data_IF_948816159586
#
_entry.id   IF_948816159586
#
_cell.length_a   1.000
_cell.length_b   1.000
_cell.length_c   1.000
_cell.angle_alpha   90.00
_cell.angle_beta   90.00
_cell.angle_gamma   90.00
#
_symmetry.space_group_name_H-M   'P 1'
#
loop_
_entity.id
_entity.type
_entity.pdbx_description
1 polymer ?
#
# COMPACT_ATOMS: atom_id res chain seq x y z
N UNK A 1 -22.00 -35.00 -57.12
CA UNK A 1 -20.66 -36.12 -56.67
C UNK A 1 -19.67 -35.35 -56.19
N UNK A 2 -18.47 -35.72 -56.32
CA UNK A 2 -18.01 -35.91 -54.91
C UNK A 2 -17.44 -34.68 -54.12
N UNK A 3 -17.60 -34.49 -52.64
CA UNK A 3 -16.69 -33.74 -51.90
C UNK A 3 -15.21 -34.68 -51.55
N UNK A 4 -14.18 -33.69 -51.65
CA UNK A 4 -12.88 -33.88 -51.21
C UNK A 4 -12.77 -32.72 -50.10
N UNK A 5 -12.87 -33.89 -49.21
CA UNK A 5 -12.33 -33.29 -47.72
C UNK A 5 -11.07 -32.92 -47.46
N UNK A 6 -10.25 -31.98 -46.75
CA UNK A 6 -8.68 -31.92 -46.74
C UNK A 6 -8.65 -31.45 -44.85
N UNK A 7 -8.22 -32.36 -44.64
CA UNK A 7 -8.15 -32.12 -42.59
C UNK A 7 -7.49 -31.16 -42.63
N UNK A 8 -7.89 -30.70 -41.69
CA UNK A 8 -7.37 -29.54 -40.66
C UNK A 8 -6.11 -29.91 -39.30
N UNK A 9 -5.04 -29.83 -40.06
CA UNK A 9 -3.71 -30.19 -39.11
C UNK A 9 -3.89 -29.38 -37.88
N UNK A 10 -3.71 -29.51 -36.69
CA UNK A 10 -3.21 -28.73 -35.47
C UNK A 10 -2.10 -28.84 -35.14
N UNK A 11 -1.32 -27.90 -35.61
CA UNK A 11 0.24 -27.51 -35.14
C UNK A 11 0.00 -27.23 -33.82
N UNK A 12 0.62 -28.09 -32.95
CA UNK A 12 1.21 -27.89 -31.67
C UNK A 12 2.43 -27.04 -31.38
N UNK A 13 2.44 -25.40 -30.95
CA UNK A 13 3.83 -25.13 -30.52
C UNK A 13 3.66 -24.08 -29.13
N UNK A 14 4.54 -25.27 -28.43
CA UNK A 14 5.10 -24.58 -27.17
C UNK A 14 4.78 -23.23 -26.75
N UNK A 15 4.21 -22.84 -25.89
CA UNK A 15 4.59 -21.59 -24.78
C UNK A 15 5.37 -22.40 -23.48
N UNK A 16 6.80 -21.73 -23.82
CA UNK A 16 7.71 -21.67 -22.43
C UNK A 16 7.35 -21.11 -21.87
N UNK A 17 6.26 -20.83 -21.02
CA UNK A 17 5.94 -20.38 -19.74
C UNK A 17 6.59 -21.58 -17.94
N UNK A 18 7.62 -21.28 -18.25
CA UNK A 18 8.10 -21.50 -16.73
C UNK A 18 7.64 -20.66 -15.57
N UNK A 19 6.59 -20.77 -15.44
CA UNK A 19 6.01 -20.34 -13.52
C UNK A 19 6.52 -21.39 -13.02
N UNK A 20 7.01 -21.23 -11.52
CA UNK A 20 7.62 -22.32 -10.78
C UNK A 20 5.98 -22.24 -9.87
N UNK A 21 5.49 -23.42 -10.03
CA UNK A 21 4.43 -24.10 -9.57
C UNK A 21 5.15 -24.29 -7.84
N UNK A 22 4.09 -23.71 -7.36
CA UNK A 22 4.03 -23.49 -5.42
C UNK A 22 3.54 -24.34 -5.33
N UNK A 23 4.62 -25.81 -5.28
CA UNK A 23 3.76 -26.91 -4.59
C UNK A 23 5.16 -27.70 -3.67
N UNK A 24 4.90 -26.07 -2.20
CA UNK A 24 5.72 -26.94 -1.38
C UNK A 24 5.37 -26.35 0.06
N UNK A 25 3.71 -27.78 0.51
CA UNK A 25 3.71 -27.05 1.93
C UNK A 25 5.05 -27.37 2.75
N UNK A 26 5.70 -26.27 3.21
CA UNK A 26 6.56 -26.18 3.90
C UNK A 26 6.28 -25.33 4.82
N UNK A 27 6.17 -25.62 6.34
CA UNK A 27 5.64 -25.12 7.74
C UNK A 27 6.21 -23.81 8.26
N UNK A 28 5.38 -22.90 7.67
CA UNK A 28 5.69 -21.74 8.32
C UNK A 28 5.52 -21.61 9.69
N UNK A 29 7.15 -21.77 10.33
CA UNK A 29 7.51 -21.55 11.71
C UNK A 29 6.84 -20.21 12.15
N UNK A 30 5.66 -20.15 13.45
CA UNK A 30 5.69 -19.11 14.17
C UNK A 30 6.27 -18.42 14.23
N UNK A 31 7.11 -17.30 13.97
CA UNK A 31 7.28 -15.75 14.29
C UNK A 31 7.02 -15.85 15.71
N UNK A 32 8.13 -15.65 16.46
CA UNK A 32 7.62 -15.53 18.25
C UNK A 32 7.11 -14.33 18.29
N UNK A 33 5.49 -14.11 18.40
CA UNK A 33 4.43 -12.38 19.10
C UNK A 33 5.12 -12.88 20.44
N UNK A 34 6.56 -11.34 20.84
CA UNK A 34 6.76 -11.24 21.66
C UNK A 34 6.58 -10.16 22.63
N UNK A 35 6.07 -9.89 23.82
CA UNK A 35 6.03 -8.45 24.35
C UNK A 35 7.75 -8.06 25.03
N UNK A 36 7.46 -7.24 23.20
CA UNK A 36 8.90 -5.85 23.49
C UNK A 36 8.94 -5.41 24.79
N UNK A 37 10.13 -5.02 25.31
CA UNK A 37 10.10 -3.38 26.31
C UNK A 37 9.57 -2.09 25.59
N UNK A 38 9.63 -2.11 24.33
CA UNK A 38 9.53 -0.96 22.64
C UNK A 38 8.23 -0.69 22.62
N UNK A 39 7.63 -2.28 22.76
CA UNK A 39 6.31 -1.98 21.78
C UNK A 39 5.25 -2.78 23.26
N UNK A 40 3.73 -1.07 23.11
CA UNK A 40 2.98 -1.79 24.33
C UNK A 40 2.26 -2.76 24.12
N UNK A 41 2.32 -3.50 23.02
CA UNK A 41 1.62 -4.69 22.59
C UNK A 41 2.44 -5.97 22.28
N UNK A 42 1.37 -6.91 21.91
CA UNK A 42 2.30 -8.26 21.17
C UNK A 42 2.73 -7.56 19.54
N UNK A 43 4.20 -8.00 19.02
CA UNK A 43 4.44 -7.88 18.05
C UNK A 43 5.12 -9.07 17.62
N UNK A 44 4.67 -9.27 16.06
CA UNK A 44 5.48 -10.08 15.02
C UNK A 44 7.01 -9.02 14.88
N UNK A 45 8.12 -9.38 14.64
CA UNK A 45 9.39 -8.75 14.50
C UNK A 45 9.56 -8.50 13.28
N UNK A 46 8.84 -9.28 12.14
CA UNK A 46 9.25 -9.23 11.11
C UNK A 46 8.44 -8.27 10.43
N UNK A 47 7.19 -8.32 10.82
CA UNK A 47 6.79 -6.78 10.48
C UNK A 47 7.03 -5.31 10.50
N UNK A 48 8.18 -5.20 11.48
CA UNK A 48 8.95 -3.92 11.64
C UNK A 48 9.36 -3.39 10.90
N UNK A 49 8.87 -2.65 9.92
CA UNK A 49 9.35 -1.80 8.75
C UNK A 49 9.13 -0.29 8.68
N UNK A 50 9.63 0.65 8.24
CA UNK A 50 9.65 1.94 8.39
C UNK A 50 9.36 2.01 7.16
N UNK A 51 8.43 2.99 6.82
CA UNK A 51 8.90 3.47 5.00
C UNK A 51 9.16 4.72 4.85
N UNK A 52 9.57 4.88 3.37
CA UNK A 52 10.60 5.59 3.13
C UNK A 52 10.13 7.32 3.33
N UNK A 53 10.52 8.40 3.20
CA UNK A 53 10.06 9.88 3.12
C UNK A 53 9.78 9.52 1.46
N UNK A 54 10.20 8.72 0.43
CA UNK A 54 9.81 9.13 -1.00
C UNK A 54 8.49 8.70 -1.01
N UNK A 55 7.61 7.57 0.17
CA UNK A 55 6.22 7.17 -0.14
C UNK A 55 5.59 8.37 0.14
N UNK A 56 5.52 9.02 0.98
CA UNK A 56 5.12 10.19 1.46
C UNK A 56 4.81 11.19 0.60
N UNK A 57 5.76 11.67 0.04
CA UNK A 57 5.97 12.26 -0.99
C UNK A 57 4.92 12.10 -2.12
N UNK A 58 5.33 11.19 -3.11
CA UNK A 58 3.88 10.70 -3.74
C UNK A 58 2.54 10.72 -3.55
N UNK A 59 2.39 10.76 -2.01
CA UNK A 59 1.08 11.40 -2.01
C UNK A 59 1.15 12.23 -1.34
N UNK A 60 1.68 13.38 -0.96
CA UNK A 60 1.16 14.22 -0.48
C UNK A 60 0.57 15.41 -1.28
N UNK A 61 0.18 15.34 -2.51
CA UNK A 61 -1.30 15.73 -2.99
C UNK A 61 -1.77 15.46 -3.07
N UNK A 62 -2.35 14.35 -2.70
CA UNK A 62 -3.59 13.57 -2.18
C UNK A 62 -3.99 14.11 -0.84
N UNK A 63 -2.88 14.17 0.12
CA UNK A 63 -3.40 15.01 1.25
C UNK A 63 -3.62 16.31 1.58
N UNK A 64 -3.01 16.82 0.24
CA UNK A 64 -3.19 18.31 0.13
C UNK A 64 -4.75 18.75 -0.84
N UNK A 65 -5.28 17.62 -1.31
CA UNK A 65 -6.71 17.25 -1.68
C UNK A 65 -7.73 17.01 -0.50
N UNK A 66 -7.30 16.20 0.60
CA UNK A 66 -8.11 15.82 1.54
C UNK A 66 -7.87 17.33 2.14
N UNK A 67 -6.62 18.13 2.64
CA UNK A 67 -6.67 19.00 3.48
C UNK A 67 -7.81 20.33 3.19
N UNK A 68 -7.45 20.75 1.30
CA UNK A 68 -8.65 21.48 0.68
C UNK A 68 -10.35 21.17 1.06
N UNK A 69 -10.46 19.54 1.09
CA UNK A 69 -11.74 19.44 0.76
C UNK A 69 -12.54 20.23 2.22
N UNK A 70 -11.60 19.99 2.84
CA UNK A 70 -11.86 19.96 4.44
C UNK A 70 -11.44 21.65 5.03
N UNK A 71 -11.37 22.68 4.06
CA UNK A 71 -10.92 23.92 4.40
C UNK A 71 -9.56 23.94 5.15
N UNK A 72 -8.87 22.96 5.46
CA UNK A 72 -7.62 22.88 6.33
C UNK A 72 -6.35 22.95 6.10
N UNK A 73 -5.94 23.64 6.49
CA UNK A 73 -3.85 23.77 5.87
C UNK A 73 -3.27 22.95 6.22
N UNK A 74 -2.78 22.25 5.73
CA UNK A 74 -1.85 20.70 5.63
C UNK A 74 -1.43 20.29 7.12
N UNK A 75 -0.48 21.28 8.13
CA UNK A 75 -0.65 21.71 9.26
C UNK A 75 -1.76 21.37 10.50
N UNK A 76 -2.75 21.52 9.91
CA UNK A 76 -4.22 21.06 10.76
C UNK A 76 -4.68 19.52 10.07
N UNK A 77 -4.37 19.68 8.76
CA UNK A 77 -5.32 17.83 8.70
C UNK A 77 -4.91 16.74 9.87
N UNK A 78 -4.93 16.27 10.70
CA UNK A 78 -5.34 14.93 11.48
C UNK A 78 -5.19 13.60 10.58
N UNK A 79 -3.69 13.46 10.47
CA UNK A 79 -3.57 11.94 9.93
C UNK A 79 -3.22 11.08 11.07
N UNK A 80 -3.68 9.96 11.09
CA UNK A 80 -4.10 8.52 11.83
C UNK A 80 -3.09 7.39 10.86
N UNK A 81 -2.25 6.55 12.13
CA UNK A 81 -1.52 6.01 11.90
C UNK A 81 -1.73 4.67 12.48
N UNK A 82 -2.55 3.88 12.74
CA UNK A 82 -2.74 3.10 13.91
C UNK A 82 -2.17 1.88 14.36
N UNK A 83 -1.40 1.73 13.07
CA UNK A 83 -0.20 0.55 13.67
C UNK A 83 1.78 1.33 14.08
N UNK A 84 2.08 1.32 14.85
CA UNK A 84 3.22 1.80 15.65
C UNK A 84 4.46 0.80 15.35
N UNK A 85 5.33 1.25 14.98
CA UNK A 85 7.03 0.44 14.30
C UNK A 85 8.04 0.80 15.21
N UNK A 86 8.38 2.16 14.55
CA UNK A 86 9.35 2.67 15.93
C UNK A 86 9.65 4.34 15.24
N UNK A 87 8.25 4.73 14.39
CA UNK A 87 7.73 6.00 14.47
C UNK A 87 8.29 7.31 13.55
N UNK A 88 8.87 6.50 12.58
CA UNK A 88 9.99 7.88 11.95
C UNK A 88 8.62 8.08 10.65
N UNK A 89 7.64 7.72 10.20
CA UNK A 89 6.51 8.49 9.68
C UNK A 89 6.25 9.91 10.43
N UNK A 90 6.17 10.07 11.56
CA UNK A 90 6.05 11.39 12.47
C UNK A 90 7.07 12.36 11.21
N UNK A 91 8.36 12.10 11.52
CA UNK A 91 9.54 13.18 10.92
C UNK A 91 9.08 13.34 9.66
N UNK A 92 9.01 12.13 8.66
CA UNK A 92 8.63 11.97 7.26
C UNK A 92 7.22 12.98 6.81
N UNK A 93 6.20 13.07 7.57
CA UNK A 93 5.19 13.61 7.62
C UNK A 93 5.79 15.25 7.94
N UNK A 94 5.88 15.73 9.03
CA UNK A 94 6.70 16.37 9.38
C UNK A 94 7.56 17.60 8.81
N UNK A 95 8.21 16.78 7.77
CA UNK A 95 8.98 17.49 7.24
C UNK A 95 8.64 17.97 5.71
N UNK A 96 6.88 17.42 5.53
CA UNK A 96 6.33 17.71 3.88
C UNK A 96 5.11 18.56 4.42
N UNK A 97 5.20 19.14 6.21
CA UNK A 97 4.47 20.26 6.56
C UNK A 97 3.08 19.80 6.88
N UNK A 98 2.70 18.21 7.37
CA UNK A 98 2.29 17.83 8.10
C UNK A 98 2.60 17.42 9.92
N UNK A 99 2.06 18.46 10.58
CA UNK A 99 2.54 18.88 11.75
C UNK A 99 1.37 17.79 13.02
N UNK A 100 0.36 17.57 12.34
CA UNK A 100 -0.66 16.57 13.57
C UNK A 100 -0.96 15.25 13.12
N UNK A 101 0.20 14.24 13.28
CA UNK A 101 0.28 13.05 12.80
C UNK A 101 0.13 12.26 14.39
N UNK A 102 -1.07 11.36 14.30
CA UNK A 102 -1.54 10.55 15.72
C UNK A 102 -0.96 9.31 15.40
N UNK A 103 -0.40 8.75 16.11
CA UNK A 103 0.56 7.42 16.31
C UNK A 103 1.30 7.61 17.46
N UNK A 104 0.24 6.51 17.82
CA UNK A 104 0.62 6.15 19.39
C UNK A 104 1.45 4.64 19.52
N UNK A 105 2.34 4.18 20.38
CA UNK A 105 2.36 2.37 20.86
C UNK A 105 1.27 2.21 21.87
N UNK A 106 0.62 1.93 20.93
CA UNK A 106 -0.56 1.13 21.51
C UNK A 106 -1.18 0.37 20.43
N UNK A 107 -2.12 -0.75 20.90
CA UNK A 107 -2.83 -2.02 20.10
C UNK A 107 -4.16 -1.00 19.74
N UNK A 108 -3.64 -1.11 18.11
CA UNK A 108 -4.96 -1.02 17.14
C UNK A 108 -5.92 -1.34 18.01
N UNK A 109 -6.34 -2.32 17.55
CA UNK A 109 -7.45 -3.75 17.81
C UNK A 109 -7.68 -3.04 19.07
N UNK A 110 -7.37 -3.49 20.27
CA UNK A 110 -7.55 -2.90 21.48
C UNK A 110 -8.48 -1.23 21.28
N UNK A 111 -7.74 -0.40 21.08
CA UNK A 111 -8.39 1.04 20.33
C UNK A 111 -9.81 0.79 19.98
N UNK A 112 -10.24 -0.14 18.65
CA UNK A 112 -11.17 -0.65 18.11
C UNK A 112 -12.25 -1.43 19.55
N UNK A 113 -12.03 -1.69 19.81
CA UNK A 113 -12.50 -2.65 21.04
C UNK A 113 -13.48 -1.80 22.11
N UNK A 114 -12.15 -1.16 22.34
CA UNK A 114 -12.65 0.18 23.56
C UNK A 114 -13.18 1.47 22.77
N UNK A 115 -13.53 1.68 21.34
CA UNK A 115 -13.94 2.63 21.11
C UNK A 115 -12.90 4.43 21.41
N UNK A 116 -11.74 3.85 21.14
CA UNK A 116 -10.82 4.94 21.64
C UNK A 116 -10.09 5.08 20.38
N UNK A 117 -10.60 5.10 19.24
CA UNK A 117 -10.10 5.72 17.80
C UNK A 117 -10.24 7.47 18.04
N UNK A 118 -8.79 7.72 18.14
CA UNK A 118 -8.80 9.32 17.95
C UNK A 118 -9.51 9.88 16.64
N UNK A 119 -10.26 11.01 17.00
CA UNK A 119 -10.50 12.00 16.36
C UNK A 119 -9.44 12.42 14.77
N UNK A 120 -10.20 11.84 13.61
CA UNK A 120 -8.69 11.74 12.53
C UNK A 120 -9.65 12.66 11.49
N UNK A 121 -8.86 13.28 10.51
CA UNK A 121 -9.61 13.56 9.38
C UNK A 121 -9.10 12.40 8.34
N UNK A 122 -7.88 12.18 8.09
CA UNK A 122 -7.72 11.05 6.78
C UNK A 122 -6.96 9.67 8.09
N UNK A 123 -6.99 8.35 7.63
CA UNK A 123 -6.04 7.17 8.20
C UNK A 123 -5.18 7.35 7.05
N UNK A 124 -3.58 6.94 7.78
CA UNK A 124 -2.86 6.75 6.45
C UNK A 124 -1.58 5.79 7.48
N UNK A 125 -1.26 4.61 6.90
CA UNK A 125 -1.08 4.11 7.33
C UNK A 125 -0.01 2.50 6.04
N UNK A 126 1.64 1.88 6.35
CA UNK A 126 1.86 1.08 6.22
C UNK A 126 1.38 -0.18 7.26
N UNK A 127 0.15 -0.88 6.99
CA UNK A 127 0.36 -1.92 8.47
C UNK A 127 0.76 -3.28 8.43
N UNK A 128 1.28 -3.91 9.01
CA UNK A 128 1.71 -5.30 9.22
C UNK A 128 1.14 -6.20 8.50
N UNK A 129 2.06 -7.19 7.86
CA UNK A 129 1.70 -8.05 6.54
C UNK A 129 1.46 -9.30 6.61
N UNK A 130 1.88 -9.80 7.84
CA UNK A 130 1.50 -10.92 8.40
C UNK A 130 -0.06 -11.01 9.02
N UNK A 131 -0.48 -12.48 9.46
CA UNK A 131 -1.33 -12.83 9.91
C UNK A 131 -2.67 -12.48 8.99
N UNK A 132 -3.47 -11.64 10.18
CA UNK A 132 -5.04 -11.43 9.24
C UNK A 132 -5.00 -9.54 9.77
N UNK A 133 -3.82 -8.93 9.57
CA UNK A 133 -3.60 -7.74 9.94
C UNK A 133 -4.02 -6.87 8.62
N UNK A 134 -4.18 -7.24 7.50
CA UNK A 134 -4.73 -6.23 6.42
C UNK A 134 -6.32 -6.80 5.88
N UNK A 135 -6.89 -7.82 6.73
CA UNK A 135 -7.81 -8.11 6.75
C UNK A 135 -8.42 -7.37 7.51
N UNK A 136 -8.29 -7.37 8.98
CA UNK A 136 -9.07 -6.33 9.65
C UNK A 136 -8.86 -4.78 9.50
N UNK A 137 -7.80 -4.17 9.12
CA UNK A 137 -7.51 -3.10 8.30
C UNK A 137 -8.61 -2.51 7.60
N UNK A 138 -8.72 -3.92 6.39
CA UNK A 138 -9.73 -3.63 5.76
C UNK A 138 -11.17 -3.40 5.73
N UNK A 139 -11.63 -4.23 6.95
CA UNK A 139 -12.77 -4.27 7.62
C UNK A 139 -13.17 -2.94 8.19
N UNK A 140 -12.12 -2.91 9.04
CA UNK A 140 -12.29 -1.11 9.80
C UNK A 140 -12.74 0.19 8.61
N UNK A 141 -11.80 -0.23 7.65
CA UNK A 141 -11.80 1.31 6.78
C UNK A 141 -13.23 1.66 5.74
N UNK A 142 -13.36 0.67 6.02
CA UNK A 142 -15.09 -0.20 4.72
C UNK A 142 -16.46 0.05 6.20
N UNK A 143 -16.23 -0.43 7.22
CA UNK A 143 -17.09 -0.05 8.01
C UNK A 143 -17.86 1.05 7.44
N UNK A 144 -19.13 0.80 7.90
CA UNK A 144 -19.81 2.06 7.81
C UNK A 144 -19.86 3.30 8.81
N UNK A 145 -19.07 2.89 10.29
CA UNK A 145 -18.66 3.96 10.99
C UNK A 145 -17.20 4.22 11.28
N UNK A 146 -16.76 4.01 9.70
CA UNK A 146 -15.89 4.74 9.40
C UNK A 146 -15.85 5.33 8.29
N UNK A 147 -16.22 6.98 8.09
CA UNK A 147 -16.25 7.39 6.67
C UNK A 147 -15.46 8.86 6.40
N UNK A 148 -14.02 7.90 7.03
CA UNK A 148 -12.55 9.01 6.29
C UNK A 148 -12.11 8.41 5.55
N UNK A 149 -11.63 9.34 4.53
CA UNK A 149 -10.73 9.36 3.59
C UNK A 149 -9.20 8.21 4.00
N UNK A 150 -8.95 7.28 3.36
CA UNK A 150 -7.68 6.58 3.79
C UNK A 150 -6.20 6.05 2.38
N UNK A 151 -5.77 6.24 2.85
CA UNK A 151 -3.96 5.89 1.93
C UNK A 151 -3.74 4.51 2.90
N UNK A 152 -3.89 3.57 2.11
CA UNK A 152 -3.06 2.55 2.65
C UNK A 152 -2.25 2.00 2.01
N UNK A 153 -0.94 1.52 2.37
CA UNK A 153 0.42 1.04 1.49
C UNK A 153 0.80 -0.49 2.09
N UNK A 154 0.22 -1.04 0.85
CA UNK A 154 -0.08 -2.52 0.58
C UNK A 154 1.07 -3.08 -0.45
N UNK A 155 1.20 -4.63 -0.18
CA UNK A 155 1.85 -5.04 -1.39
C UNK A 155 0.87 -5.46 -2.47
N UNK A 156 0.99 -5.71 -4.07
CA UNK A 156 0.30 -5.52 -4.72
C UNK A 156 -0.47 -7.25 -5.11
N UNK A 157 -0.67 -8.04 -4.35
CA UNK A 157 -0.91 -9.73 -4.07
C UNK A 157 -2.40 -9.29 -3.37
N UNK A 158 -2.04 -7.85 -2.70
CA UNK A 158 -3.39 -7.76 -1.88
C UNK A 158 -5.06 -7.50 -2.93
N UNK A 159 -4.65 -6.83 -3.50
CA UNK A 159 -5.66 -7.08 -4.48
C UNK A 159 -6.26 -8.23 -5.34
N UNK A 160 -5.85 -8.90 -5.46
CA UNK A 160 -5.64 -10.46 -6.18
C UNK A 160 -7.28 -11.12 -4.56
N UNK A 161 -6.47 -11.13 -3.50
CA UNK A 161 -7.23 -11.80 -2.74
C UNK A 161 -8.79 -11.73 -2.62
N UNK A 162 -9.70 -12.84 -2.48
CA UNK A 162 -11.20 -12.32 -2.01
C UNK A 162 -11.54 -11.76 -1.70
N UNK A 163 -10.90 -12.04 -0.21
CA UNK A 163 -11.21 -11.14 0.56
C UNK A 163 -11.45 -9.46 0.71
N UNK A 164 -9.87 -9.27 -0.62
CA UNK A 164 -9.97 -7.95 -0.58
C UNK A 164 -11.26 -7.75 -1.76
N UNK A 165 -11.52 -8.40 -2.69
CA UNK A 165 -12.62 -7.85 -3.59
C UNK A 165 -14.27 -8.03 -2.72
N UNK A 166 -14.22 -8.73 -1.43
CA UNK A 166 -15.52 -8.32 -0.67
C UNK A 166 -15.78 -7.19 -0.15
N UNK A 167 -14.39 -7.07 0.37
CA UNK A 167 -14.58 -5.53 1.29
C UNK A 167 -14.35 -4.44 0.22
N UNK A 168 -13.82 -4.28 -0.16
CA UNK A 168 -13.26 -2.89 -1.16
C UNK A 168 -13.81 -3.24 -2.66
N UNK A 169 -14.79 -4.01 -2.78
CA UNK A 169 -15.19 -4.30 -4.46
C UNK A 169 -16.37 -3.12 -5.07
N UNK A 170 -17.08 -2.44 -3.56
CA UNK A 170 -18.20 -1.26 -3.80
C UNK A 170 -17.34 0.15 -3.28
N UNK A 171 -16.04 0.33 -2.75
CA UNK A 171 -15.62 1.18 -1.84
C UNK A 171 -15.06 1.75 -3.82
N UNK A 172 -15.13 3.26 -3.70
CA UNK A 172 -14.91 3.71 -5.30
C UNK A 172 -13.62 4.26 -4.14
N UNK A 173 -12.30 3.77 -4.92
CA UNK A 173 -11.23 3.72 -4.92
C UNK A 173 -9.67 3.59 -5.94
N UNK A 174 -8.45 4.18 -5.94
CA UNK A 174 -7.77 4.14 -6.93
C UNK A 174 -6.34 3.70 -6.07
N UNK A 175 -5.14 3.26 -7.31
CA UNK A 175 -3.92 2.96 -6.41
C UNK A 175 -3.13 4.08 -7.32
N UNK A 176 -2.16 4.53 -6.72
CA UNK A 176 -0.94 5.14 -6.78
C UNK A 176 0.30 4.26 -6.53
N UNK A 177 1.12 3.64 -7.56
CA UNK A 177 2.62 3.04 -7.26
C UNK A 177 3.48 3.36 -8.09
N UNK A 178 4.46 3.36 -7.10
CA UNK A 178 6.09 4.13 -7.57
C UNK A 178 6.74 3.15 -9.16
N UNK A 179 7.41 4.35 -9.39
CA UNK A 179 8.31 3.35 -10.53
C UNK A 179 9.16 2.74 -10.40
N UNK A 180 9.65 3.36 -9.65
CA UNK A 180 11.10 2.47 -8.99
C UNK A 180 10.06 1.63 -7.65
N UNK A 181 10.43 0.63 -7.04
CA UNK A 181 10.25 -0.04 -5.83
C UNK A 181 10.67 1.23 -4.65
N UNK A 182 9.68 1.10 -3.71
CA UNK A 182 10.17 1.80 -2.38
C UNK A 182 11.02 0.45 -1.55
N UNK A 183 11.87 1.45 -1.09
CA UNK A 183 12.72 0.66 -0.32
C UNK A 183 12.28 1.28 1.63
N UNK A 184 11.92 0.04 1.84
CA UNK A 184 11.85 0.26 3.69
C UNK A 184 13.19 -0.08 4.78
N UNK A 185 13.02 0.29 5.61
CA UNK A 185 14.17 -0.03 6.42
C UNK A 185 13.37 -0.69 7.51
N UNK A 186 13.89 -1.99 7.67
CA UNK A 186 14.11 -2.64 8.95
C UNK A 186 14.72 -1.71 10.26
N UNK A 187 14.12 -1.93 11.26
CA UNK A 187 14.82 -1.25 12.30
C UNK A 187 16.26 -1.84 13.18
N UNK A 188 17.07 -1.15 13.14
CA UNK A 188 18.48 -1.82 13.79
C UNK A 188 18.60 -2.69 14.78
N UNK A 189 17.83 -2.05 16.16
CA UNK A 189 17.50 -3.31 17.03
C UNK A 189 16.58 -4.23 16.75
N UNK A 190 16.20 -4.89 15.65
CA UNK A 190 15.75 -6.10 15.19
C UNK A 190 16.83 -7.25 14.43
N UNK A 191 16.61 -7.80 15.67
CA UNK A 191 17.50 -9.13 15.66
C UNK A 191 16.84 -9.99 15.05
N UNK A 192 15.89 -10.28 14.74
CA UNK A 192 15.20 -11.51 14.05
C UNK A 192 15.24 -10.73 12.25
N UNK A 193 16.43 -10.00 11.59
CA UNK A 193 16.44 -10.01 10.35
C UNK A 193 16.91 -11.04 9.32
N UNK A 194 15.60 -11.08 8.82
CA UNK A 194 15.84 -11.81 7.49
C UNK A 194 16.89 -11.43 6.53
N UNK A 195 17.35 -13.00 5.74
CA UNK A 195 18.39 -13.09 5.15
C UNK A 195 18.54 -11.87 3.55
N UNK A 196 16.92 -11.56 3.22
CA UNK A 196 16.82 -10.22 2.51
C UNK A 196 17.06 -8.74 2.73
N UNK A 197 17.38 -8.54 3.67
CA UNK A 197 17.18 -6.99 4.77
C UNK A 197 18.79 -7.08 5.00
N UNK A 198 18.89 -5.79 4.25
CA UNK A 198 20.59 -5.81 4.25
C UNK A 198 20.80 -5.47 5.33
N UNK A 199 22.37 -5.10 5.57
CA UNK A 199 23.23 -4.50 6.88
C UNK A 199 22.91 -3.24 7.25
N UNK A 200 22.30 -2.07 6.53
CA UNK A 200 21.76 -0.86 7.15
C UNK A 200 20.55 -0.92 7.13
N UNK A 201 19.42 -2.39 7.19
CA UNK A 201 18.24 -2.72 7.58
C UNK A 201 17.58 -1.99 6.41
N UNK A 202 18.07 -1.96 5.33
CA UNK A 202 17.26 -1.48 3.89
C UNK A 202 16.68 -2.94 3.49
N UNK A 203 15.28 -2.74 3.02
CA UNK A 203 14.66 -4.16 2.30
C UNK A 203 13.27 -3.49 1.33
N UNK A 204 12.96 -4.53 0.46
CA UNK A 204 12.26 -4.52 -0.93
C UNK A 204 11.62 -5.69 -1.06
N UNK A 205 10.45 -6.09 0.08
CA UNK A 205 10.05 -7.67 0.48
C UNK A 205 8.98 -7.56 -1.18
N UNK A 206 8.58 -6.65 -1.05
CA UNK A 206 7.14 -6.52 -2.29
C UNK A 206 7.07 -5.58 -3.00
N UNK A 207 6.42 -5.42 -4.08
CA UNK A 207 5.92 -4.35 -5.02
C UNK A 207 5.09 -3.98 -3.97
N UNK A 208 4.77 -2.59 -3.95
CA UNK A 208 3.79 -1.88 -2.61
C UNK A 208 2.86 -1.26 -3.73
N UNK A 209 2.04 -0.27 -3.39
CA UNK A 209 1.57 0.52 -4.03
C UNK A 209 0.60 1.30 -2.47
N UNK A 210 0.07 2.46 -3.25
CA UNK A 210 -0.64 2.58 -2.00
C UNK A 210 -2.46 2.87 -2.56
N UNK A 211 -3.12 2.25 -2.04
CA UNK A 211 -4.93 2.07 -2.35
C UNK A 211 -5.42 3.08 -1.67
N UNK A 212 -6.42 3.85 -2.34
CA UNK A 212 -6.68 5.45 -2.13
C UNK A 212 -8.07 5.08 -2.26
N UNK A 213 -8.46 5.68 -1.33
CA UNK A 213 -10.02 6.08 -1.01
C UNK A 213 -10.60 7.42 -0.32
N UNK A 214 -11.11 8.27 -1.00
CA UNK A 214 -11.46 9.68 -0.52
C UNK A 214 -12.65 9.72 -0.13
N UNK A 215 -13.33 8.54 0.28
CA UNK A 215 -15.13 8.66 0.80
C UNK A 215 -15.87 9.86 -0.35
N UNK A 216 -16.21 9.60 -1.95
CA UNK A 216 -16.53 10.27 -2.79
C UNK A 216 -17.38 9.87 -3.96
N UNK A 217 -17.39 10.76 -4.42
CA UNK A 217 -18.09 9.97 -5.44
C UNK A 217 -16.96 9.32 -6.65
N UNK A 218 -17.30 8.43 -7.69
CA UNK A 218 -16.55 7.82 -8.35
C UNK A 218 -15.75 9.11 -9.40
N UNK A 219 -16.67 9.82 -9.86
CA UNK A 219 -16.15 10.97 -10.69
C UNK A 219 -15.39 12.33 -9.84
N UNK A 220 -15.68 12.69 -8.91
CA UNK A 220 -14.54 13.10 -8.10
C UNK A 220 -13.12 12.39 -7.88
N UNK A 221 -13.16 11.24 -7.45
CA UNK A 221 -11.87 9.65 -7.75
C UNK A 221 -11.26 10.39 -8.94
N UNK A 222 -12.15 9.56 -10.12
CA UNK A 222 -11.81 10.09 -11.81
C UNK A 222 -10.73 11.41 -11.59
N UNK A 223 -11.14 12.93 -11.16
CA UNK A 223 -10.94 14.05 -10.82
C UNK A 223 -9.30 14.05 -10.29
N UNK A 224 -9.18 13.81 -8.96
CA UNK A 224 -8.00 13.57 -8.27
C UNK A 224 -7.69 12.67 -8.92
N UNK A 225 -7.30 10.96 -9.58
CA UNK A 225 -6.40 10.46 -10.58
C UNK A 225 -5.86 11.39 -11.50
N UNK A 226 -6.92 12.19 -12.13
CA UNK A 226 -6.61 12.73 -13.53
C UNK A 226 -5.49 13.75 -13.40
N UNK A 227 -5.63 14.69 -11.81
CA UNK A 227 -4.76 15.45 -11.50
C UNK A 227 -3.22 14.89 -11.21
N UNK A 228 -3.39 13.67 -10.17
CA UNK A 228 -1.83 13.17 -10.05
C UNK A 228 -1.49 12.86 -11.50
N UNK A 229 -1.92 12.06 -12.28
CA UNK A 229 -1.16 12.24 -13.52
C UNK A 229 -0.36 13.04 -14.42
N UNK A 230 -1.65 14.06 -14.13
CA UNK A 230 -1.02 15.09 -14.69
C UNK A 230 0.04 15.98 -14.08
N UNK A 231 0.31 15.67 -12.77
CA UNK A 231 1.48 16.42 -12.02
C UNK A 231 2.51 15.23 -12.32
N UNK A 232 2.60 14.19 -12.42
CA UNK A 232 3.70 13.25 -13.06
C UNK A 232 4.13 13.60 -14.49
N UNK A 233 3.13 13.53 -14.72
CA UNK A 233 3.63 13.83 -16.79
C UNK A 233 4.00 15.40 -16.09
N UNK A 234 3.74 16.41 -15.96
CA UNK A 234 4.83 17.57 -16.23
C UNK A 234 6.05 17.37 -15.60
N UNK A 235 6.35 16.93 -14.78
CA UNK A 235 7.63 16.80 -13.95
C UNK A 235 8.75 16.10 -15.14
N UNK A 236 8.66 16.31 -16.08
CA UNK A 236 9.48 15.41 -17.09
C UNK A 236 10.87 15.88 -17.26
N UNK A 237 11.57 15.25 -16.46
CA UNK A 237 12.81 14.98 -16.29
C UNK A 237 13.84 15.41 -14.68
N UNK A 238 12.40 15.19 -13.59
CA UNK A 238 12.65 15.58 -11.99
C UNK A 238 11.87 14.11 -11.99
N UNK A 239 12.19 13.43 -10.81
CA UNK A 239 11.66 12.33 -10.36
C UNK A 239 10.58 12.35 -9.47
N UNK A 240 9.60 12.74 -10.25
CA UNK A 240 8.48 12.38 -9.48
C UNK A 240 7.72 11.17 -10.25
N UNK A 241 8.28 10.25 -10.04
CA UNK A 241 8.00 8.33 -9.91
C UNK A 241 6.98 7.86 -9.58
N UNK A 242 6.38 8.18 -10.20
CA UNK A 242 5.08 7.23 -10.20
C UNK A 242 3.77 7.21 -10.88
N UNK A 243 3.11 6.17 -10.60
CA UNK A 243 1.97 6.24 -11.84
C UNK A 243 0.38 5.67 -11.02
N UNK A 244 -0.56 6.60 -11.36
CA UNK A 244 -1.62 5.91 -10.87
C UNK A 244 -2.94 5.10 -11.92
N UNK A 245 -3.57 4.41 -11.38
CA UNK A 245 -4.42 3.75 -12.41
C UNK A 245 -5.77 3.22 -11.30
N UNK A 246 -6.54 2.73 -12.05
CA UNK A 246 -8.02 2.21 -11.27
C UNK A 246 -7.67 1.03 -10.71
N UNK A 247 -6.53 -0.11 -11.26
CA UNK A 247 -6.43 -1.10 -11.01
C UNK A 247 -5.01 -1.16 -10.94
N UNK A 248 -4.44 -2.56 -10.11
CA UNK A 248 -2.93 -3.21 -10.12
C UNK A 248 -2.36 -3.79 -11.59
N UNK A 249 -3.48 -4.32 -12.35
CA UNK A 249 -2.87 -4.86 -13.90
C UNK A 249 -2.96 -3.05 -14.43
N UNK A 250 -3.54 -2.00 -14.17
CA UNK A 250 -3.31 -0.64 -14.96
C UNK A 250 -2.01 0.12 -14.60
N UNK A 251 -1.95 -0.37 -13.11
CA UNK A 251 -0.53 0.48 -13.08
C UNK A 251 0.79 -0.75 -13.53
N UNK A 252 0.46 -1.59 -13.11
CA UNK A 252 1.89 -2.82 -14.05
C UNK A 252 2.05 -2.59 -15.65
N UNK A 253 1.06 -2.15 -16.28
CA UNK A 253 1.17 -1.63 -17.38
C UNK A 253 1.63 -0.25 -17.82
N UNK A 254 1.33 0.60 -16.33
CA UNK A 254 1.62 2.07 -16.61
C UNK A 254 3.06 2.12 -16.88
N UNK A 255 3.74 1.04 -15.67
CA UNK A 255 5.37 0.67 -15.63
C UNK A 255 5.72 0.66 -16.46
N UNK A 256 5.89 -0.59 -16.59
CA UNK A 256 6.37 -0.97 -18.27
C UNK A 256 6.37 0.21 -18.96
N UNK A 257 5.40 0.96 -19.64
CA UNK A 257 5.53 1.75 -20.38
C UNK A 257 6.34 2.70 -20.40
N UNK A 258 6.44 3.77 -19.00
CA UNK A 258 7.52 4.28 -18.75
C UNK A 258 8.85 3.83 -18.41
N UNK A 259 9.38 2.64 -17.69
CA UNK A 259 10.45 2.27 -18.12
C UNK A 259 11.12 1.76 -19.38
N UNK A 260 10.03 1.24 -20.53
CA UNK A 260 9.98 1.16 -22.27
C UNK A 260 11.00 2.43 -22.81
N UNK A 261 9.99 3.49 -22.31
CA UNK A 261 10.59 4.49 -23.03
C UNK A 261 12.10 5.26 -22.54
N UNK A 262 12.69 4.98 -21.20
CA UNK A 262 14.22 5.11 -20.62
C UNK A 262 14.85 4.45 -21.28
N UNK A 263 14.99 3.19 -21.75
CA UNK A 263 15.53 2.40 -22.87
C UNK A 263 15.78 3.05 -24.26
#
# INVERSE_FOLDING_TARGET
MAKRSKARKTDTEEDSSASPACTSTKEITSAAITLSSRHAFPTNSLDHCETPLRAYQHIAPVLETIANRLNLQPSKLRIYDPYYCDGSMKQHLSTLGYTRVIHFNVDFYHQIQNKSIPEHDVLLTNPPYSEDHIEKLLQFVTTSNNDKPFLLLMPNWVARKSEYNSLMGNVPHFFLSPVKPYTYTMPLWNEDKPDHVQENGETTPYLSSWYISLNCSEMELGEVERRLDGIAKKKKGEEMGWVVAKTVKGLKWKIQKVNKKKR
#
